data_IF_925605816496
#
_entry.id   IF_925605816496
#
_cell.length_a   1.000
_cell.length_b   1.000
_cell.length_c   1.000
_cell.angle_alpha   90.00
_cell.angle_beta   90.00
_cell.angle_gamma   90.00
#
_symmetry.space_group_name_H-M   'P 1'
#
loop_
_entity.id
_entity.type
_entity.pdbx_description
1 polymer ?
#
# COMPACT_ATOMS: atom_id res chain seq x y z
N UNK A 1 8.40 4.74 78.38
CA UNK A 1 8.67 4.47 77.03
C UNK A 1 7.42 3.97 76.32
N UNK A 2 6.78 4.72 75.59
CA UNK A 2 5.75 4.17 74.87
C UNK A 2 6.02 4.47 73.30
N UNK A 3 6.44 3.33 72.94
CA UNK A 3 7.27 3.07 71.44
C UNK A 3 5.34 2.85 70.02
N UNK A 4 5.32 4.25 69.54
CA UNK A 4 4.38 4.53 68.07
C UNK A 4 4.60 3.54 67.24
N UNK A 5 4.06 2.44 67.09
CA UNK A 5 4.31 1.32 65.46
C UNK A 5 3.27 2.28 64.56
N UNK A 6 4.26 2.48 63.62
CA UNK A 6 3.37 3.29 61.94
C UNK A 6 3.39 2.66 61.39
N UNK A 7 2.47 2.52 60.90
CA UNK A 7 1.90 1.58 59.38
C UNK A 7 1.65 2.41 58.49
N UNK A 8 2.42 1.96 57.87
CA UNK A 8 1.99 2.85 56.20
C UNK A 8 1.06 2.35 55.41
N UNK A 9 0.28 2.61 55.24
CA UNK A 9 -0.46 1.79 53.75
C UNK A 9 -0.37 2.19 52.74
N UNK A 10 0.56 1.49 51.87
CA UNK A 10 0.60 1.49 50.32
C UNK A 10 -1.07 1.12 49.81
N UNK A 11 -1.33 2.10 48.64
CA UNK A 11 -2.11 1.92 47.96
C UNK A 11 -1.60 1.92 46.55
N UNK A 12 -1.95 0.27 46.13
CA UNK A 12 -1.26 0.31 44.58
C UNK A 12 -2.23 0.32 44.07
N UNK A 13 -2.34 1.85 42.82
CA UNK A 13 -3.42 2.27 41.66
C UNK A 13 -3.18 1.40 40.84
N UNK A 14 -3.78 0.05 40.68
CA UNK A 14 -4.10 -0.93 39.27
C UNK A 14 -4.81 0.23 38.16
N UNK A 15 -4.00 0.79 37.55
CA UNK A 15 -4.59 1.27 36.44
C UNK A 15 -4.70 0.25 35.17
N UNK A 16 -6.03 -0.21 34.90
CA UNK A 16 -6.15 -0.74 33.90
C UNK A 16 -5.82 -0.19 32.53
N UNK A 17 -4.93 -0.60 31.64
CA UNK A 17 -3.99 0.01 30.49
C UNK A 17 -5.27 -0.93 29.58
N UNK A 18 -6.39 -0.35 28.95
CA UNK A 18 -7.23 -0.94 28.16
C UNK A 18 -6.16 -0.36 26.91
N UNK A 19 -5.37 -0.85 26.62
CA UNK A 19 -4.70 -0.38 24.88
C UNK A 19 -6.05 -0.67 23.67
N UNK A 20 -6.41 0.56 23.68
CA UNK A 20 -7.35 0.47 22.05
C UNK A 20 -6.19 0.25 21.19
N UNK A 21 -6.65 -1.01 20.50
CA UNK A 21 -6.04 -0.85 19.21
C UNK A 21 -6.20 0.59 18.28
N UNK A 22 -5.10 1.07 18.27
CA UNK A 22 -4.94 2.57 17.28
C UNK A 22 -5.29 2.12 15.80
N UNK A 23 -6.30 3.00 15.14
CA UNK A 23 -6.36 2.22 14.21
C UNK A 23 -5.83 3.00 12.77
N UNK A 24 -5.50 2.41 12.15
CA UNK A 24 -4.23 2.08 10.99
C UNK A 24 -5.00 2.97 9.76
N UNK A 25 -4.18 4.12 9.86
CA UNK A 25 -5.00 5.05 8.69
C UNK A 25 -3.40 4.98 7.05
N UNK A 26 -4.03 5.56 6.23
CA UNK A 26 -3.04 5.73 5.11
C UNK A 26 -3.60 6.76 4.37
N UNK A 27 -2.17 7.37 3.59
CA UNK A 27 -3.09 8.54 2.55
C UNK A 27 -3.27 8.22 1.24
N UNK A 28 -4.50 8.84 0.98
CA UNK A 28 -4.84 8.46 -0.58
C UNK A 28 -4.57 10.05 -1.21
N UNK A 29 -4.52 10.07 -2.82
CA UNK A 29 -3.67 10.84 -3.39
C UNK A 29 -4.81 10.72 -4.92
N UNK A 30 -5.25 11.25 -5.91
CA UNK A 30 -6.58 11.85 -6.81
C UNK A 30 -5.21 11.27 -8.26
N UNK A 31 -3.98 10.85 -8.25
CA UNK A 31 -3.19 11.62 -10.10
C UNK A 31 -3.43 12.76 -10.24
N UNK A 32 -4.25 14.12 -10.01
CA UNK A 32 -4.47 15.44 -10.75
C UNK A 32 -3.40 16.38 -10.15
N UNK A 33 -3.58 16.49 -8.63
CA UNK A 33 -2.60 18.17 -8.23
C UNK A 33 -2.80 18.08 -6.65
N UNK A 34 -2.35 16.99 -6.26
CA UNK A 34 -2.17 16.19 -4.28
C UNK A 34 -1.23 16.13 -4.30
N UNK A 35 -0.46 16.89 -3.06
CA UNK A 35 0.74 16.40 -2.63
C UNK A 35 1.13 16.51 -1.26
N UNK A 36 2.45 16.00 -0.96
CA UNK A 36 2.66 16.54 0.40
C UNK A 36 3.87 17.34 0.12
N UNK A 37 4.12 18.54 0.97
CA UNK A 37 5.60 18.78 0.87
C UNK A 37 6.02 19.02 2.44
N UNK A 38 7.34 18.68 2.43
CA UNK A 38 8.04 18.90 3.75
C UNK A 38 9.58 19.46 3.70
N UNK A 39 9.27 20.91 4.31
CA UNK A 39 10.41 21.95 4.25
C UNK A 39 11.75 21.35 4.82
N UNK A 40 13.19 21.16 3.61
CA UNK A 40 13.79 21.01 4.13
C UNK A 40 14.38 21.48 6.22
N UNK A 41 14.77 20.48 6.69
CA UNK A 41 15.38 20.44 8.08
C UNK A 41 16.83 20.25 7.98
N UNK A 42 17.56 20.00 9.07
CA UNK A 42 18.46 19.76 9.46
C UNK A 42 18.32 18.24 10.13
N UNK A 43 17.38 17.37 10.34
CA UNK A 43 17.10 16.01 10.07
C UNK A 43 17.27 15.86 8.44
N UNK A 44 16.69 16.04 7.02
CA UNK A 44 16.70 15.93 6.29
C UNK A 44 18.48 16.43 5.22
N UNK A 45 18.86 16.88 6.28
CA UNK A 45 20.07 17.53 5.24
C UNK A 45 21.34 16.47 6.00
N UNK A 46 21.15 15.54 6.78
CA UNK A 46 21.76 14.31 6.69
C UNK A 46 21.63 13.38 5.63
N UNK A 47 21.20 13.62 5.21
CA UNK A 47 21.10 13.30 3.24
C UNK A 47 22.27 13.36 2.69
N UNK A 48 22.70 14.84 3.15
CA UNK A 48 23.44 15.67 1.92
C UNK A 48 24.98 15.03 1.81
N UNK A 49 25.69 14.57 0.92
CA UNK A 49 27.01 13.97 0.49
C UNK A 49 26.75 12.43 0.70
N UNK A 50 25.41 11.97 1.48
CA UNK A 50 25.43 10.43 1.82
C UNK A 50 25.92 9.32 0.80
N UNK A 51 26.53 8.31 0.78
CA UNK A 51 26.83 7.47 -0.16
C UNK A 51 25.80 6.51 0.06
N UNK A 52 25.70 5.50 1.52
CA UNK A 52 24.69 5.00 2.16
C UNK A 52 23.42 5.30 2.55
N UNK A 53 22.83 4.66 2.08
CA UNK A 53 20.86 5.03 2.28
C UNK A 53 19.90 4.03 1.43
N UNK A 54 18.98 3.98 2.53
CA UNK A 54 17.68 3.38 2.26
C UNK A 54 16.87 3.95 1.90
N UNK A 55 15.53 3.35 0.84
CA UNK A 55 14.41 4.23 0.74
C UNK A 55 13.10 3.67 1.14
N UNK A 56 12.54 3.01 1.22
CA UNK A 56 11.53 2.65 1.05
C UNK A 56 10.06 3.22 1.71
N UNK A 57 8.76 2.26 1.14
CA UNK A 57 7.18 3.10 0.71
C UNK A 57 6.74 1.65 0.66
N UNK A 58 5.04 1.66 1.18
CA UNK A 58 4.28 0.92 0.78
C UNK A 58 3.45 1.84 -0.13
N UNK A 59 3.16 1.05 -1.29
CA UNK A 59 2.33 1.55 -2.08
C UNK A 59 1.43 1.15 -3.12
N UNK A 60 0.07 1.55 -3.22
CA UNK A 60 -1.16 1.08 -3.95
C UNK A 60 -1.53 2.06 -4.81
N UNK A 61 -0.92 1.22 -6.15
CA UNK A 61 -1.37 2.27 -7.06
C UNK A 61 -2.76 2.18 -7.66
N UNK A 62 -3.51 3.13 -7.57
CA UNK A 62 -4.62 2.86 -8.20
C UNK A 62 -5.87 3.46 -9.64
N UNK A 63 -4.30 3.66 -10.26
CA UNK A 63 -4.55 4.09 -11.92
C UNK A 63 -3.25 3.16 -12.39
N UNK A 64 -4.36 2.61 -13.65
CA UNK A 64 -3.23 1.93 -14.81
C UNK A 64 -2.71 3.11 -15.86
N UNK A 65 -2.79 4.46 -15.46
CA UNK A 65 -1.64 5.04 -16.35
C UNK A 65 -0.75 5.67 -14.91
N UNK A 66 0.62 4.47 -15.12
CA UNK A 66 1.56 5.17 -13.57
C UNK A 66 2.82 5.23 -14.80
N UNK A 67 2.80 6.02 -16.10
CA UNK A 67 3.80 6.73 -16.54
C UNK A 67 4.24 8.05 -16.14
N UNK A 68 5.34 7.85 -15.48
CA UNK A 68 6.33 9.27 -15.18
C UNK A 68 5.33 9.80 -13.72
N UNK A 69 4.63 8.50 -12.62
CA UNK A 69 4.24 8.77 -11.04
C UNK A 69 5.10 9.03 -10.41
N UNK A 70 5.29 9.85 -9.78
CA UNK A 70 6.45 10.26 -8.45
C UNK A 70 5.87 9.98 -7.41
N UNK A 71 6.24 8.89 -6.68
CA UNK A 71 5.66 8.39 -5.72
C UNK A 71 6.02 9.39 -4.62
N UNK A 72 7.68 9.07 -4.56
CA UNK A 72 8.39 10.36 -3.62
C UNK A 72 9.75 11.02 -4.43
N UNK A 73 9.77 11.89 -3.65
CA UNK A 73 11.25 13.05 -4.56
C UNK A 73 11.71 13.76 -3.51
N UNK A 74 13.29 13.81 -3.41
CA UNK A 74 13.58 15.06 -2.82
C UNK A 74 14.52 15.62 -3.57
N UNK A 75 14.34 17.13 -4.42
CA UNK A 75 14.50 17.39 -5.06
C UNK A 75 16.72 17.55 -5.27
N UNK A 76 17.20 17.63 -6.43
CA UNK A 76 18.25 17.29 -6.58
C UNK A 76 19.06 16.46 -5.88
N UNK A 77 18.29 15.79 -5.38
CA UNK A 77 19.09 14.42 -4.75
C UNK A 77 19.05 13.03 -5.70
N UNK A 78 16.98 12.68 -5.23
CA UNK A 78 16.89 11.65 -5.73
C UNK A 78 14.62 11.78 -5.77
N UNK A 79 14.53 10.79 -6.91
CA UNK A 79 12.90 10.28 -6.93
C UNK A 79 12.85 8.86 -7.21
N UNK A 80 12.11 8.45 -6.86
CA UNK A 80 11.20 7.29 -7.14
C UNK A 80 9.90 7.45 -7.90
N UNK A 81 9.95 6.43 -8.83
CA UNK A 81 9.15 6.96 -9.98
C UNK A 81 8.21 5.57 -10.34
N UNK A 82 6.80 5.47 -10.69
CA UNK A 82 6.29 4.37 -11.33
C UNK A 82 6.35 5.12 -12.74
N UNK A 83 6.33 4.05 -13.35
CA UNK A 83 7.13 3.82 -14.95
C UNK A 83 6.21 2.81 -16.23
N UNK A 84 6.24 3.31 -17.41
CA UNK A 84 5.90 2.70 -18.24
C UNK A 84 4.43 1.94 -17.96
N UNK A 85 4.03 2.33 -18.82
CA UNK A 85 1.93 1.28 -18.45
C UNK A 85 2.50 -0.01 -18.70
N UNK A 86 2.59 0.14 -19.97
CA UNK A 86 2.88 -1.24 -20.50
C UNK A 86 3.72 -2.46 -19.77
N UNK A 87 4.43 -2.21 -19.35
CA UNK A 87 5.66 -2.63 -18.70
C UNK A 87 5.36 -2.80 -17.25
N UNK A 88 5.22 -2.00 -16.21
CA UNK A 88 4.64 -1.71 -15.03
C UNK A 88 5.55 -2.28 -14.29
N UNK A 89 6.26 -0.90 -14.43
CA UNK A 89 7.97 -1.30 -13.54
C UNK A 89 8.25 0.46 -12.83
N UNK A 90 8.97 -0.02 -11.90
CA UNK A 90 9.75 1.54 -11.68
C UNK A 90 11.11 1.52 -11.52
N UNK A 91 11.46 2.97 -11.99
CA UNK A 91 12.70 3.35 -11.78
C UNK A 91 12.76 4.24 -10.60
N UNK A 92 14.24 4.46 -10.23
CA UNK A 92 15.11 5.12 -9.51
C UNK A 92 15.83 6.50 -10.23
N UNK A 93 15.81 7.65 -9.51
CA UNK A 93 16.79 8.55 -10.21
C UNK A 93 17.42 9.15 -9.28
N UNK A 94 18.81 9.11 -9.35
CA UNK A 94 19.85 9.34 -8.24
C UNK A 94 20.57 10.84 -9.32
N UNK A 95 20.86 12.12 -8.24
CA UNK A 95 21.38 13.34 -8.75
C UNK A 95 22.56 13.06 -7.86
N UNK A 96 23.77 12.76 -8.58
CA UNK A 96 25.49 13.10 -7.90
C UNK A 96 25.94 14.46 -8.81
N UNK A 97 26.93 15.12 -7.88
CA UNK A 97 27.45 16.11 -8.34
C UNK A 97 28.61 15.29 -9.54
N UNK A 98 29.07 14.02 -9.41
CA UNK A 98 29.63 13.26 -10.23
C UNK A 98 28.55 13.10 -11.83
N UNK A 99 27.70 12.73 -11.75
CA UNK A 99 26.53 12.60 -12.84
C UNK A 99 25.45 11.64 -12.21
N UNK A 100 24.15 12.22 -13.07
CA UNK A 100 23.00 11.32 -12.48
C UNK A 100 22.96 10.06 -13.21
N UNK A 101 22.03 9.03 -12.11
CA UNK A 101 21.83 7.84 -12.77
C UNK A 101 20.66 7.27 -12.95
N UNK A 102 19.87 6.59 -13.69
CA UNK A 102 18.84 6.06 -13.99
C UNK A 102 18.69 4.41 -13.52
N UNK A 103 18.44 3.96 -12.50
CA UNK A 103 18.18 2.74 -12.20
C UNK A 103 16.79 2.44 -12.35
N UNK A 104 16.60 1.06 -13.40
CA UNK A 104 15.41 0.50 -13.85
C UNK A 104 15.03 -0.48 -12.92
N UNK A 105 14.04 -1.12 -13.19
CA UNK A 105 13.35 -2.95 -12.62
C UNK A 105 13.65 -3.03 -14.09
N UNK A 106 13.26 -4.89 -14.13
CA UNK A 106 12.48 -6.13 -14.78
C UNK A 106 11.11 -5.17 -14.84
N UNK A 107 10.71 -6.09 -16.02
CA UNK A 107 9.32 -5.83 -16.21
C UNK A 107 8.48 -6.63 -15.22
N UNK A 108 6.90 -6.05 -15.25
CA UNK A 108 6.10 -7.05 -14.41
C UNK A 108 5.79 -6.60 -12.91
N UNK A 109 6.60 -5.43 -12.43
CA UNK A 109 6.90 -5.39 -11.06
C UNK A 109 6.46 -4.94 -10.33
N UNK A 110 5.05 -4.04 -10.72
CA UNK A 110 3.88 -3.24 -10.33
C UNK A 110 2.61 -4.25 -10.57
N UNK A 111 2.28 -4.12 -8.98
CA UNK A 111 1.07 -4.76 -8.90
C UNK A 111 -0.21 -3.79 -8.83
N UNK A 112 -1.30 -3.33 -9.70
CA UNK A 112 -2.39 -1.92 -9.64
C UNK A 112 -3.59 -2.76 -8.90
N UNK A 113 -3.80 -1.61 -7.77
CA UNK A 113 -5.09 -1.76 -6.70
C UNK A 113 -4.05 -3.29 -5.60
N UNK A 114 -3.30 -3.32 -5.79
CA UNK A 114 -2.51 -4.13 -4.97
C UNK A 114 -1.48 -3.14 -4.16
N UNK A 115 -1.16 -3.48 -3.02
CA UNK A 115 0.13 -3.11 -1.90
C UNK A 115 1.20 -3.48 -2.40
N UNK A 116 2.01 -2.77 -2.82
CA UNK A 116 3.56 -2.89 -3.11
C UNK A 116 4.38 -2.22 -2.47
N UNK A 117 5.53 -2.83 -1.79
CA UNK A 117 6.44 -2.61 -0.89
C UNK A 117 7.81 -2.27 -1.75
N UNK A 118 7.73 -1.36 -2.15
CA UNK A 118 9.04 -1.19 -3.01
C UNK A 118 10.23 -0.40 -2.04
N UNK A 119 11.74 -0.86 -2.23
CA UNK A 119 12.83 -0.54 -1.91
C UNK A 119 14.00 -0.14 -2.74
N UNK A 120 14.51 1.18 -2.24
CA UNK A 120 16.05 1.10 -2.69
C UNK A 120 16.98 0.97 -2.02
N UNK A 121 18.23 0.40 -2.15
CA UNK A 121 19.45 0.42 -1.54
C UNK A 121 20.40 1.06 -1.62
N UNK A 122 21.49 1.80 -1.39
CA UNK A 122 22.46 1.93 -2.01
C UNK A 122 23.19 2.19 -1.14
N UNK A 123 24.42 1.10 -1.75
CA UNK A 123 25.50 0.81 -0.67
C UNK A 123 27.03 1.12 -1.43
N UNK A 124 27.74 1.55 -0.51
CA UNK A 124 29.41 2.21 -0.68
C UNK A 124 30.20 0.95 -0.92
N UNK A 125 29.89 -0.07 0.46
CA UNK A 125 30.25 -1.66 0.30
C UNK A 125 30.56 -2.12 -0.52
N UNK A 126 29.25 -2.67 -1.40
CA UNK A 126 29.02 -3.29 -2.40
C UNK A 126 29.02 -1.75 -3.43
N UNK A 127 29.61 -0.87 -3.48
CA UNK A 127 29.77 0.11 -4.79
C UNK A 127 27.99 -0.28 -5.46
N UNK A 128 27.23 -0.41 -5.32
CA UNK A 128 25.90 -1.03 -5.96
C UNK A 128 24.43 -0.18 -5.28
N UNK A 129 23.99 0.27 -6.09
CA UNK A 129 22.79 0.34 -5.97
C UNK A 129 21.32 -0.73 -6.58
N UNK A 130 20.87 -0.94 -5.45
CA UNK A 130 19.41 -1.94 -5.64
C UNK A 130 17.93 -1.99 -5.44
N UNK A 131 17.47 -2.18 -6.01
CA UNK A 131 15.62 -2.29 -6.37
C UNK A 131 15.09 -3.55 -5.48
N UNK A 132 14.48 -3.28 -5.18
CA UNK A 132 12.87 -4.33 -4.38
C UNK A 132 11.97 -4.31 -4.46
N UNK A 133 11.18 -5.54 -4.41
CA UNK A 133 9.48 -4.79 -4.47
C UNK A 133 9.40 -6.15 -4.11
N UNK A 134 8.45 -6.16 -2.62
CA UNK A 134 8.05 -7.59 -2.34
C UNK A 134 8.79 -8.34 -2.02
N UNK A 135 10.12 -7.89 -1.45
CA UNK A 135 11.39 -8.52 -0.81
C UNK A 135 12.49 -9.29 -2.03
N UNK A 136 11.52 -8.95 -3.29
CA UNK A 136 12.42 -9.59 -4.36
C UNK A 136 13.77 -8.62 -5.00
N UNK A 137 15.16 -8.64 -5.45
CA UNK A 137 15.24 -7.73 -6.17
C UNK A 137 14.61 -8.16 -7.21
N UNK A 138 14.45 -6.84 -7.85
CA UNK A 138 14.29 -6.53 -9.41
C UNK A 138 14.74 -5.65 -9.99
N UNK A 139 16.31 -5.51 -9.70
CA UNK A 139 17.07 -4.76 -10.30
C UNK A 139 17.22 -4.95 -11.85
N UNK A 140 17.45 -3.98 -12.81
CA UNK A 140 17.60 -4.53 -14.25
C UNK A 140 18.91 -4.55 -14.47
N UNK A 141 19.58 -3.74 -14.60
CA UNK A 141 20.88 -3.28 -14.49
C UNK A 141 21.70 -2.60 -13.39
N UNK A 142 22.78 -3.32 -12.73
CA UNK A 142 23.60 -2.89 -11.72
C UNK A 142 23.99 -1.39 -12.02
N UNK A 143 23.93 -0.09 -11.42
CA UNK A 143 24.58 0.99 -11.13
C UNK A 143 25.22 1.27 -9.87
N UNK A 144 26.56 2.40 -9.92
CA UNK A 144 27.29 2.25 -9.47
C UNK A 144 26.39 3.20 -7.80
N UNK A 145 26.81 3.08 -6.35
CA UNK A 145 26.12 3.88 -5.87
C UNK A 145 27.03 5.35 -5.57
N UNK A 146 26.68 6.08 -5.88
CA UNK A 146 27.78 7.44 -5.97
C UNK A 146 26.77 8.38 -4.68
N UNK A 147 27.96 9.58 -4.01
CA UNK A 147 27.02 10.32 -3.02
C UNK A 147 26.08 11.42 -3.52
N UNK A 148 24.96 11.43 -3.08
CA UNK A 148 24.02 12.86 -2.89
C UNK A 148 24.66 13.85 -2.93
N UNK A 149 24.07 14.44 -3.83
CA UNK A 149 24.09 16.36 -3.40
C UNK A 149 24.53 16.67 -2.25
N UNK A 150 25.97 17.58 -1.75
CA UNK A 150 25.76 17.54 -0.47
C UNK A 150 25.31 19.22 -0.15
N UNK A 151 25.20 20.09 -1.41
CA UNK A 151 24.44 21.23 -1.70
C UNK A 151 23.28 21.77 -2.39
N UNK A 152 22.27 20.60 -2.13
CA UNK A 152 20.98 20.38 -3.01
C UNK A 152 20.62 21.67 -2.80
N UNK A 153 20.30 22.36 -4.05
CA UNK A 153 19.20 23.59 -4.30
C UNK A 153 17.99 23.34 -4.09
N UNK A 154 17.48 23.70 -3.05
CA UNK A 154 15.92 24.21 -3.17
C UNK A 154 15.33 22.50 -2.50
N UNK A 155 16.06 21.60 -2.12
CA UNK A 155 15.81 20.04 -1.70
C UNK A 155 14.62 19.70 -0.45
N UNK A 156 13.62 20.21 -0.95
CA UNK A 156 12.51 20.08 -0.21
C UNK A 156 11.73 18.25 -0.48
N UNK A 157 11.15 17.87 0.48
CA UNK A 157 10.93 16.31 0.27
C UNK A 157 9.79 16.15 -0.15
N UNK A 158 9.05 15.88 -1.40
CA UNK A 158 7.64 15.40 -1.48
C UNK A 158 7.47 13.91 -1.55
N UNK A 159 6.30 14.08 -1.37
CA UNK A 159 5.15 12.64 -1.54
C UNK A 159 3.96 13.05 -2.69
N UNK A 160 3.63 12.07 -3.72
CA UNK A 160 2.87 11.99 -4.46
C UNK A 160 3.37 13.53 -5.77
N UNK A 161 4.28 13.42 -5.77
CA UNK A 161 4.84 14.84 -6.85
C UNK A 161 6.43 14.73 -7.02
N UNK A 162 6.57 15.23 -8.28
CA UNK A 162 7.93 15.77 -8.70
C UNK A 162 8.30 16.65 -9.91
N UNK A 163 7.29 17.38 -9.93
CA UNK A 163 6.95 18.38 -11.18
C UNK A 163 5.65 18.50 -11.40
N UNK A 164 5.15 19.54 -12.48
CA UNK A 164 4.44 19.60 -13.31
C UNK A 164 3.63 18.54 -13.76
N UNK A 165 2.49 17.83 -13.70
CA UNK A 165 2.24 16.99 -14.18
C UNK A 165 2.86 15.40 -14.14
N UNK A 166 3.22 15.43 -12.78
CA UNK A 166 3.73 13.87 -12.23
C UNK A 166 3.33 13.57 -10.63
N UNK A 167 1.97 13.78 -10.64
CA UNK A 167 1.11 13.65 -9.31
C UNK A 167 0.79 11.88 -9.28
N UNK A 168 0.78 11.65 -8.51
CA UNK A 168 0.64 9.92 -8.39
C UNK A 168 -1.28 9.90 -7.26
N UNK A 169 -1.40 8.83 -8.74
CA UNK A 169 -3.29 8.23 -7.95
C UNK A 169 -2.82 7.23 -7.23
N UNK A 170 -2.82 6.78 -6.10
CA UNK A 170 -2.49 5.60 -4.99
C UNK A 170 -3.06 5.66 -3.69
N UNK A 171 -3.03 5.09 -2.77
CA UNK A 171 -2.71 4.75 -1.36
C UNK A 171 -1.18 4.78 -1.18
N UNK A 172 -1.01 5.28 -0.03
CA UNK A 172 0.93 5.35 0.48
C UNK A 172 0.59 5.64 1.68
N UNK A 173 1.42 4.45 2.22
CA UNK A 173 2.08 4.42 3.91
C UNK A 173 3.46 3.84 3.88
N UNK A 174 3.79 4.36 5.46
CA UNK A 174 5.04 3.35 5.74
C UNK A 174 6.19 3.65 5.11
N UNK A 175 6.43 5.27 4.74
CA UNK A 175 7.68 5.81 3.99
C UNK A 175 8.52 5.83 4.88
N UNK A 176 9.80 5.41 5.03
CA UNK A 176 11.07 5.20 5.55
C UNK A 176 12.63 5.83 4.56
N UNK A 177 12.77 6.70 5.15
CA UNK A 177 14.66 6.83 4.49
C UNK A 177 15.67 6.41 5.64
N UNK A 178 16.23 6.32 5.44
CA UNK A 178 17.67 5.70 6.27
C UNK A 178 18.95 6.55 5.92
N UNK A 179 19.97 6.77 6.41
CA UNK A 179 21.21 7.56 5.64
C UNK A 179 22.08 6.34 5.81
N UNK A 180 21.43 5.27 6.12
CA UNK A 180 22.43 3.83 5.44
C UNK A 180 21.88 2.57 4.84
N UNK A 181 22.52 2.14 4.69
CA UNK A 181 22.31 0.76 3.98
C UNK A 181 21.75 -0.12 5.08
N UNK A 182 20.53 -0.97 4.46
CA UNK A 182 19.80 -1.85 4.83
C UNK A 182 19.98 -2.84 4.47
N UNK A 183 19.62 -4.38 5.45
CA UNK A 183 19.47 -5.35 4.83
C UNK A 183 17.93 -5.89 4.40
N UNK A 184 17.91 -6.76 3.28
CA UNK A 184 16.69 -7.22 2.94
C UNK A 184 16.14 -7.60 4.12
N UNK A 185 16.43 -8.85 5.19
CA UNK A 185 15.87 -9.61 6.06
C UNK A 185 15.10 -8.56 7.08
N UNK A 186 15.81 -7.19 7.20
CA UNK A 186 14.90 -6.13 8.00
C UNK A 186 13.59 -5.40 7.59
N UNK A 187 13.39 -5.68 6.57
CA UNK A 187 12.19 -5.42 5.88
C UNK A 187 11.07 -5.74 5.96
N UNK A 188 9.99 -5.20 6.27
CA UNK A 188 8.47 -5.23 6.07
C UNK A 188 8.07 -6.40 5.03
N UNK A 189 7.41 -7.16 5.15
CA UNK A 189 7.06 -8.27 4.17
C UNK A 189 5.42 -7.86 4.27
N UNK A 190 4.31 -7.66 5.08
CA UNK A 190 3.15 -7.26 4.57
C UNK A 190 2.73 -5.48 5.25
N UNK A 191 1.78 -4.83 5.07
CA UNK A 191 1.35 -3.61 4.91
C UNK A 191 1.21 -3.84 6.55
N UNK A 192 0.54 -4.63 7.35
CA UNK A 192 -0.27 -5.10 8.44
C UNK A 192 1.05 -5.22 9.13
N UNK A 193 2.36 -5.48 8.82
CA UNK A 193 3.47 -5.21 10.20
C UNK A 193 3.30 -4.53 10.65
N UNK A 194 3.92 -4.19 11.78
CA UNK A 194 4.05 -3.30 13.20
C UNK A 194 4.58 -2.27 12.05
N UNK A 195 4.83 -1.05 12.60
CA UNK A 195 5.03 0.27 12.15
C UNK A 195 6.43 0.07 12.46
N UNK A 196 7.07 1.40 11.77
CA UNK A 196 8.48 1.20 11.54
C UNK A 196 8.71 2.31 12.67
N UNK A 197 9.90 2.55 13.32
CA UNK A 197 9.91 3.26 14.63
C UNK A 197 11.60 3.96 14.47
N UNK A 198 11.39 5.03 14.52
CA UNK A 198 12.90 5.81 14.15
C UNK A 198 13.82 5.59 15.03
N UNK A 199 15.07 5.54 14.69
CA UNK A 199 16.67 5.64 14.83
C UNK A 199 17.61 6.35 14.72
N UNK A 200 18.65 6.47 14.96
CA UNK A 200 19.52 8.18 14.79
C UNK A 200 19.96 7.81 13.48
N UNK A 201 19.85 6.84 12.74
CA UNK A 201 19.67 6.86 11.42
C UNK A 201 18.69 7.30 10.22
N UNK A 202 17.24 7.20 10.89
CA UNK A 202 15.95 7.36 10.73
C UNK A 202 16.13 8.79 10.00
N UNK A 203 15.73 9.24 8.55
CA UNK A 203 15.79 10.95 7.89
C UNK A 203 14.20 11.01 7.85
N UNK A 204 13.58 10.31 7.10
CA UNK A 204 12.15 9.74 7.03
C UNK A 204 11.54 8.62 7.68
N UNK A 205 10.56 9.58 8.69
CA UNK A 205 9.98 8.59 8.96
C UNK A 205 8.23 8.66 9.00
N UNK A 206 7.33 8.29 7.57
CA UNK A 206 6.00 8.41 7.71
C UNK A 206 4.84 7.41 7.56
N UNK A 207 4.12 7.04 8.89
CA UNK A 207 3.25 6.00 9.25
C UNK A 207 1.79 6.37 8.86
N UNK A 208 2.09 7.61 8.09
CA UNK A 208 0.52 8.33 7.99
C UNK A 208 -0.89 8.01 9.17
N UNK A 209 -0.51 7.44 9.86
CA UNK A 209 -1.60 7.52 11.49
C UNK A 209 -2.17 8.07 11.90
N UNK A 210 -1.86 9.82 11.59
CA UNK A 210 -2.73 10.49 12.18
C UNK A 210 -4.57 10.67 12.06
N UNK A 211 -4.84 10.19 10.70
CA UNK A 211 -6.35 10.14 10.50
C UNK A 211 -7.00 10.86 9.63
N UNK A 212 -6.54 11.99 10.38
CA UNK A 212 -7.38 13.74 10.26
C UNK A 212 -6.12 14.95 10.11
N UNK A 213 -6.83 16.10 9.73
CA UNK A 213 -6.27 17.04 9.66
C UNK A 213 -5.65 17.48 7.89
N UNK A 214 -4.94 18.14 8.47
CA UNK A 214 -4.19 18.65 6.99
C UNK A 214 -2.52 19.01 6.51
N UNK A 215 -2.07 18.00 7.71
CA UNK A 215 -0.36 17.72 7.87
C UNK A 215 -0.14 16.25 8.51
N UNK A 216 0.81 15.97 7.90
CA UNK A 216 1.54 14.75 8.64
C UNK A 216 2.75 15.13 8.99
N UNK A 217 3.10 14.55 10.56
CA UNK A 217 4.50 14.48 10.85
C UNK A 217 5.34 13.25 10.38
N UNK A 218 6.82 13.89 10.33
CA UNK A 218 8.10 13.39 10.24
C UNK A 218 8.26 12.75 11.30
N UNK A 219 8.12 11.53 11.59
CA UNK A 219 8.37 10.94 12.81
C UNK A 219 9.50 10.79 13.32
N UNK A 220 10.80 10.88 12.67
CA UNK A 220 12.52 11.24 13.04
C UNK A 220 12.52 12.50 13.55
N UNK A 221 11.58 13.77 13.55
CA UNK A 221 12.03 14.67 13.11
C UNK A 221 10.61 15.28 14.47
N UNK A 222 10.41 16.85 14.09
CA UNK A 222 9.61 17.40 14.73
C UNK A 222 9.28 18.67 13.11
N UNK A 223 9.18 18.16 11.75
CA UNK A 223 9.22 18.79 10.77
C UNK A 223 7.85 17.77 10.28
N UNK A 224 6.95 19.00 9.66
CA UNK A 224 5.61 18.66 9.20
C UNK A 224 5.41 19.04 7.90
N UNK A 225 4.57 18.06 7.48
CA UNK A 225 4.62 18.09 5.84
C UNK A 225 3.18 18.61 5.53
N UNK A 226 2.83 19.37 5.01
CA UNK A 226 0.99 20.07 4.28
C UNK A 226 1.00 19.32 3.42
N UNK A 227 -0.54 18.39 3.66
CA UNK A 227 -1.04 18.47 2.84
C UNK A 227 -1.45 19.43 1.69
N UNK A 228 -1.08 19.13 0.95
CA UNK A 228 -1.63 20.65 -0.50
C UNK A 228 -2.18 20.29 -1.64
N UNK A 229 -2.52 20.91 -2.27
CA UNK A 229 -2.85 20.75 -3.59
C UNK A 229 -2.31 21.70 -4.54
N UNK A 230 -1.91 22.07 -6.24
CA UNK A 230 -1.43 23.29 -6.92
C UNK A 230 -2.50 23.85 -7.81
N UNK A 231 -3.50 23.17 -8.15
CA UNK A 231 -4.05 23.99 -9.18
C UNK A 231 -5.00 24.95 -8.38
N UNK A 232 -5.23 26.30 -9.09
CA UNK A 232 -6.32 27.24 -8.85
C UNK A 232 -7.71 26.86 -8.54
N UNK A 233 -7.94 25.74 -8.00
CA UNK A 233 -9.54 25.20 -8.07
C UNK A 233 -9.57 24.15 -6.87
N UNK A 234 -8.23 23.73 -6.74
CA UNK A 234 -8.46 22.77 -5.39
C UNK A 234 -9.17 23.08 -5.04
N UNK A 235 -10.09 21.60 -5.47
CA UNK A 235 -11.14 21.04 -3.96
C UNK A 235 -10.78 20.30 -2.96
N UNK A 236 -9.68 19.53 -3.17
CA UNK A 236 -9.62 18.08 -2.23
C UNK A 236 -8.42 17.93 -1.97
N UNK A 237 -7.47 17.85 -0.73
CA UNK A 237 -6.48 17.55 0.14
C UNK A 237 -6.36 15.71 0.08
N UNK A 238 -5.50 15.28 -0.24
CA UNK A 238 -4.91 14.18 0.20
C UNK A 238 -6.11 13.86 1.71
N UNK A 239 -7.08 12.35 1.19
CA UNK A 239 -7.54 11.86 1.85
C UNK A 239 -6.90 10.52 2.87
N UNK A 240 -7.21 10.58 4.12
CA UNK A 240 -7.28 9.57 5.26
C UNK A 240 -8.20 8.90 4.92
N UNK A 241 -7.59 7.72 4.94
CA UNK A 241 -8.49 6.14 4.52
C UNK A 241 -7.43 5.34 5.52
N UNK A 242 -8.84 4.49 6.82
CA UNK A 242 -8.20 3.65 7.27
C UNK A 242 -7.92 2.51 6.82
N UNK A 243 -6.92 1.72 7.15
CA UNK A 243 -5.67 1.17 6.37
C UNK A 243 -6.83 -0.53 5.72
N UNK A 244 -7.55 -0.72 6.88
CA UNK A 244 -8.52 -2.42 6.63
C UNK A 244 -9.68 -1.49 5.36
N UNK A 245 -9.69 -0.99 5.16
CA UNK A 245 -10.51 -0.50 4.03
C UNK A 245 -9.48 -0.27 2.57
N UNK A 246 -8.67 -0.07 2.26
CA UNK A 246 -7.66 -0.47 1.68
C UNK A 246 -6.61 -1.68 1.18
N UNK A 247 -6.74 -2.29 2.43
CA UNK A 247 -6.47 -3.82 1.98
C UNK A 247 -6.85 -4.29 0.55
N UNK A 248 -6.14 -5.03 0.25
CA UNK A 248 -6.89 -6.02 -1.36
C UNK A 248 -8.08 -7.17 -0.51
N UNK A 249 -9.45 -6.59 -0.38
CA UNK A 249 -10.86 -7.17 -0.22
C UNK A 249 -10.81 -7.88 -1.62
N UNK A 250 -10.07 -9.31 -2.03
CA UNK A 250 -10.92 -10.01 -3.21
C UNK A 250 -12.28 -9.98 -2.70
N UNK A 251 -13.11 -8.97 -2.90
CA UNK A 251 -14.10 -8.54 -2.18
C UNK A 251 -14.85 -9.25 -2.42
N UNK A 252 -15.48 -10.55 -1.34
CA UNK A 252 -16.64 -11.58 -1.41
C UNK A 252 -17.51 -10.64 -0.30
N UNK A 253 -17.44 -9.89 -1.88
CA UNK A 253 -19.30 -9.03 -1.62
C UNK A 253 -20.37 -9.95 -1.84
N UNK A 254 -20.79 -10.25 -1.04
CA UNK A 254 -22.27 -11.17 -0.94
C UNK A 254 -23.67 -10.45 -1.47
N UNK A 255 -22.91 -9.25 -1.53
CA UNK A 255 -24.22 -8.03 -2.50
C UNK A 255 -23.58 -8.39 -3.94
N UNK A 256 -22.69 -8.81 -4.34
CA UNK A 256 -22.17 -8.67 -6.17
C UNK A 256 -23.69 -9.54 -6.90
N UNK A 257 -24.23 -10.68 -6.30
CA UNK A 257 -25.07 -11.31 -7.31
C UNK A 257 -26.35 -11.87 -6.13
N UNK A 258 -27.11 -12.34 -6.45
CA UNK A 258 -28.38 -12.82 -5.54
C UNK A 258 -28.42 -14.45 -6.36
N UNK A 259 -28.76 -15.40 -5.47
CA UNK A 259 -29.09 -17.07 -5.44
C UNK A 259 -30.09 -16.77 -5.27
N UNK A 260 -31.60 -17.38 -6.20
CA UNK A 260 -32.83 -17.97 -5.65
C UNK A 260 -33.42 -18.97 -6.96
N UNK A 261 -34.45 -19.85 -6.65
CA UNK A 261 -34.48 -20.17 -5.00
C UNK A 261 -33.11 -20.49 -4.28
N UNK A 262 -33.41 -20.10 -2.67
CA UNK A 262 -32.52 -20.91 -1.82
C UNK A 262 -33.20 -20.88 -0.26
N UNK A 263 -33.82 -21.96 0.20
CA UNK A 263 -33.43 -23.35 -0.94
C UNK A 263 -33.37 -23.51 -2.01
N UNK A 264 -33.04 -24.44 -2.85
CA UNK A 264 -33.64 -24.71 -4.05
C UNK A 264 -34.18 -26.53 -3.88
N UNK A 265 -35.38 -26.65 -4.34
CA UNK A 265 -35.68 -27.73 -3.88
C UNK A 265 -36.07 -28.58 -5.36
N UNK A 266 -35.93 -28.00 -6.73
CA UNK A 266 -35.74 -28.34 -7.78
C UNK A 266 -34.25 -28.84 -8.29
N UNK A 267 -33.30 -28.79 -7.50
CA UNK A 267 -31.53 -28.75 -7.88
C UNK A 267 -31.85 -27.72 -8.77
N UNK A 268 -32.44 -26.97 -9.30
CA UNK A 268 -32.05 -25.74 -10.28
C UNK A 268 -32.31 -24.21 -9.06
N UNK A 269 -31.54 -23.13 -9.61
CA UNK A 269 -31.50 -22.41 -9.71
C UNK A 269 -30.70 -21.10 -10.10
N UNK A 270 -30.90 -20.00 -9.74
CA UNK A 270 -30.42 -18.70 -10.40
C UNK A 270 -29.09 -17.58 -9.88
N UNK A 271 -28.77 -17.29 -10.71
CA UNK A 271 -27.28 -16.71 -10.30
C UNK A 271 -27.52 -15.21 -11.36
N UNK A 272 -27.82 -13.92 -10.50
CA UNK A 272 -28.24 -12.76 -11.06
C UNK A 272 -27.55 -11.76 -10.39
N UNK A 273 -26.55 -11.02 -11.08
CA UNK A 273 -25.59 -9.85 -10.81
C UNK A 273 -26.34 -8.90 -10.09
N UNK A 274 -25.79 -7.92 -9.22
CA UNK A 274 -26.12 -6.60 -9.13
C UNK A 274 -25.99 -5.94 -9.89
N UNK A 275 -26.43 -4.54 -10.51
CA UNK A 275 -26.02 -3.52 -11.41
C UNK A 275 -26.03 -4.05 -12.37
N UNK A 276 -25.99 -4.90 -13.37
CA UNK A 276 -25.84 -5.51 -14.51
C UNK A 276 -24.58 -5.76 -14.95
N UNK A 277 -23.31 -6.05 -13.88
CA UNK A 277 -22.34 -6.76 -13.69
C UNK A 277 -22.55 -8.04 -14.70
N UNK A 278 -20.99 -8.54 -15.63
CA UNK A 278 -21.14 -9.24 -16.59
C UNK A 278 -20.49 -10.82 -15.84
N UNK A 279 -21.25 -11.52 -15.88
CA UNK A 279 -20.57 -12.89 -15.32
C UNK A 279 -19.38 -13.06 -16.07
N UNK A 280 -18.50 -14.14 -15.38
CA UNK A 280 -17.37 -14.48 -16.62
C UNK A 280 -17.17 -15.91 -15.93
N UNK A 281 -17.80 -16.52 -14.27
CA UNK A 281 -17.44 -18.05 -14.20
C UNK A 281 -18.45 -18.23 -12.73
N UNK A 282 -18.26 -19.32 -12.91
CA UNK A 282 -19.04 -19.79 -11.06
C UNK A 282 -18.33 -21.02 -10.85
N UNK A 283 -18.36 -21.78 -9.48
CA UNK A 283 -17.91 -22.74 -8.99
C UNK A 283 -18.76 -23.14 -7.53
N UNK A 284 -18.79 -24.34 -7.58
CA UNK A 284 -19.53 -24.66 -6.02
C UNK A 284 -18.55 -25.39 -5.56
N UNK A 285 -18.63 -24.96 -4.42
CA UNK A 285 -17.79 -26.29 -3.38
C UNK A 285 -18.72 -26.68 -2.22
N UNK A 286 -18.50 -28.22 -1.71
CA UNK A 286 -18.93 -28.33 -0.53
C UNK A 286 -18.42 -28.38 0.51
N UNK A 287 -19.13 -28.80 1.69
CA UNK A 287 -18.54 -27.94 3.47
C UNK A 287 -17.14 -27.76 3.57
N UNK A 288 -16.58 -28.84 2.61
CA UNK A 288 -15.26 -29.02 3.30
C UNK A 288 -14.22 -28.95 1.81
N UNK A 289 -14.97 -27.85 1.21
CA UNK A 289 -14.15 -27.17 0.09
C UNK A 289 -13.99 -27.86 -0.80
N UNK A 290 -14.54 -29.55 -1.31
CA UNK A 290 -14.25 -29.57 -1.91
C UNK A 290 -14.82 -29.12 -3.52
N UNK A 291 -14.24 -28.83 -4.61
CA UNK A 291 -15.00 -28.20 -5.85
C UNK A 291 -15.71 -29.31 -6.65
N UNK A 292 -17.37 -28.82 -6.63
CA UNK A 292 -18.20 -29.73 -6.89
C UNK A 292 -18.94 -30.05 -8.12
N UNK A 293 -19.08 -28.50 -8.99
CA UNK A 293 -19.24 -27.89 -10.04
C UNK A 293 -18.60 -26.53 -10.65
N UNK A 294 -18.29 -26.62 -11.84
CA UNK A 294 -17.57 -25.50 -12.33
C UNK A 294 -17.89 -24.98 -13.24
N UNK A 295 -18.61 -23.51 -14.27
CA UNK A 295 -19.19 -23.29 -15.08
C UNK A 295 -18.28 -21.89 -15.67
N UNK A 296 -17.78 -21.77 -16.95
CA UNK A 296 -17.08 -20.88 -17.36
C UNK A 296 -17.97 -20.06 -18.18
N UNK A 297 -18.15 -18.89 -18.16
CA UNK A 297 -19.27 -17.58 -18.82
C UNK A 297 -18.70 -16.86 -20.26
N UNK A 298 -18.61 -17.34 -21.20
CA UNK A 298 -18.31 -17.18 -22.58
C UNK A 298 -18.73 -15.68 -23.18
N UNK A 299 -20.52 -15.78 -22.58
CA UNK A 299 -21.84 -15.05 -22.95
C UNK A 299 -21.28 -13.41 -22.20
N UNK A 300 -21.91 -12.46 -22.62
CA UNK A 300 -21.92 -11.01 -22.13
C UNK A 300 -23.23 -11.32 -20.99
N UNK A 301 -23.49 -12.12 -20.10
CA UNK A 301 -24.67 -12.19 -19.51
C UNK A 301 -24.40 -12.15 -17.87
N UNK A 302 -25.68 -11.16 -17.43
CA UNK A 302 -25.91 -10.88 -15.89
C UNK A 302 -26.50 -11.67 -15.34
N UNK A 303 -27.10 -12.90 -15.71
CA UNK A 303 -27.83 -13.62 -14.99
C UNK A 303 -27.93 -15.17 -16.30
N UNK A 304 -27.58 -16.42 -15.23
CA UNK A 304 -27.76 -17.60 -15.22
C UNK A 304 -28.52 -18.63 -14.75
N UNK A 305 -29.10 -19.58 -15.26
CA UNK A 305 -29.64 -20.93 -14.62
C UNK A 305 -28.41 -21.73 -14.46
N UNK A 306 -28.44 -22.27 -12.87
CA UNK A 306 -27.61 -23.43 -13.05
C UNK A 306 -28.57 -24.76 -12.75
N UNK A 307 -28.17 -25.65 -13.14
CA UNK A 307 -28.27 -26.79 -12.51
C UNK A 307 -27.48 -28.27 -12.21
N UNK A 308 -27.94 -28.59 -11.00
CA UNK A 308 -27.23 -29.16 -9.62
C UNK A 308 -27.80 -30.26 -9.70
N UNK A 309 -28.23 -31.31 -10.26
CA UNK A 309 -29.41 -32.44 -10.02
C UNK A 309 -28.54 -33.45 -9.65
N UNK A 310 -27.32 -33.47 -10.20
CA UNK A 310 -26.31 -34.38 -9.66
C UNK A 310 -25.71 -34.39 -8.32
N UNK A 311 -26.29 -32.68 -7.12
CA UNK A 311 -25.58 -32.73 -6.47
C UNK A 311 -26.41 -33.68 -4.90
N UNK A 312 -25.95 -34.12 -4.25
CA UNK A 312 -26.67 -34.22 -3.73
C UNK A 312 -27.46 -33.37 -2.43
N UNK A 313 -28.27 -33.90 -1.46
CA UNK A 313 -28.80 -32.61 -0.56
C UNK A 313 -27.82 -32.55 0.52
N UNK A 314 -27.63 -30.83 0.44
CA UNK A 314 -27.02 -30.63 1.66
C UNK A 314 -26.65 -28.99 1.42
N UNK A 315 -25.63 -28.35 1.82
CA UNK A 315 -25.12 -26.79 1.85
C UNK A 315 -24.01 -27.20 1.09
N UNK A 316 -24.08 -26.17 0.22
CA UNK A 316 -23.02 -25.72 -0.73
C UNK A 316 -22.46 -24.06 -0.73
N UNK A 317 -21.47 -23.85 -1.08
CA UNK A 317 -20.95 -22.51 -1.34
C UNK A 317 -20.75 -22.64 -2.77
N UNK A 318 -21.22 -21.39 -3.35
CA UNK A 318 -20.92 -20.76 -5.01
C UNK A 318 -20.56 -19.93 -4.66
N UNK A 319 -19.38 -19.77 -5.30
CA UNK A 319 -18.04 -18.41 -5.77
C UNK A 319 -18.27 -18.18 -7.28
N UNK A 320 -18.75 -17.06 -7.35
CA UNK A 320 -18.88 -16.34 -8.87
C UNK A 320 -18.15 -15.17 -9.14
N UNK A 321 -17.70 -15.20 -10.37
CA UNK A 321 -16.56 -13.57 -10.76
C UNK A 321 -17.35 -13.25 -11.57
N UNK A 322 -17.64 -12.02 -11.74
CA UNK A 322 -18.00 -10.91 -12.41
C UNK A 322 -16.47 -10.35 -13.19
N UNK A 323 -17.10 -9.51 -14.29
CA UNK A 323 -16.25 -8.23 -14.66
C UNK A 323 -15.46 -7.69 -13.82
N UNK A 324 -16.20 -7.37 -12.87
CA UNK A 324 -16.32 -6.37 -11.45
C UNK A 324 -15.93 -6.78 -10.49
N UNK A 325 -15.60 -8.53 -9.98
CA UNK A 325 -15.13 -8.70 -8.84
C UNK A 325 -15.58 -10.39 -8.61
N UNK A 326 -15.65 -10.99 -7.45
CA UNK A 326 -15.89 -12.25 -7.01
C UNK A 326 -16.21 -12.23 -5.60
N UNK A 327 -17.66 -12.89 -5.79
CA UNK A 327 -18.58 -13.41 -4.37
C UNK A 327 -19.05 -14.56 -4.10
N UNK A 328 -18.91 -14.77 -2.57
CA UNK A 328 -19.53 -16.12 -2.53
C UNK A 328 -20.56 -16.47 -1.99
N UNK A 329 -21.73 -17.08 -1.98
CA UNK A 329 -22.96 -17.53 -0.85
C UNK A 329 -22.98 -18.91 -0.91
N UNK A 330 -23.47 -18.76 -0.13
CA UNK A 330 -24.25 -20.29 0.91
C UNK A 330 -25.85 -20.55 0.10
N UNK A 331 -25.83 -21.63 -0.73
CA UNK A 331 -27.26 -22.29 -1.12
C UNK A 331 -27.24 -23.68 -0.05
N UNK A 332 -28.85 -23.86 -0.44
CA UNK A 332 -29.26 -24.97 0.33
C UNK A 332 -29.75 -25.90 -0.50
N UNK A 333 -29.48 -26.88 -1.02
CA UNK A 333 -29.63 -28.01 -2.27
C UNK A 333 -30.34 -28.87 -1.66
N UNK A 334 -32.00 -29.16 -1.82
CA UNK A 334 -33.04 -30.40 -1.32
C UNK A 334 -33.29 -31.05 -2.27
#
# INVERSE_FOLDING_TARGET
MKTKLQITLFFIFLANVFTYAQTDYVLEFNGVDQRIKYETDATLDKLNGVSDYTIEVWVKPLSTEIHNRVILKRWNQFALTLYKDADKRFYFTHYSPSGNTFVNTINNVINIDEWNHLVVVCSSATNSVKLYANGVDVTLSDQVALPLASTPEAANFYVAYGGSGTYLNANIDKVRIKNTTEIITSLQTDIADADYTSDDNTVVLLNFNEGSGTATLNESSSNSGELACIATDCTQLPTWVELSNTLAVNKLNSTLFKIFPNPSFDKSFTIQTSNNELLKSMEMFSVLGKSVKKIDITEKKNKIVVNATELNNGIYFVKTVTDKGAGIKKIMIK
#
